data_IF_897368203094
#
_entry.id   IF_897368203094
#
_cell.length_a   1.000
_cell.length_b   1.000
_cell.length_c   1.000
_cell.angle_alpha   90.00
_cell.angle_beta   90.00
_cell.angle_gamma   90.00
#
_symmetry.space_group_name_H-M   'P 1'
#
loop_
_entity.id
_entity.type
_entity.pdbx_description
1 polymer ?
#
# COMPACT_ATOMS: atom_id res chain seq x y z
N UNK A 1 12.53 14.02 0.01
CA UNK A 1 11.90 14.34 1.74
C UNK A 1 11.94 16.13 2.22
N UNK A 2 12.26 16.78 0.74
CA UNK A 2 12.34 17.89 1.26
C UNK A 2 10.97 18.96 0.76
N UNK A 3 9.48 17.94 0.69
CA UNK A 3 8.75 18.75 0.05
C UNK A 3 7.60 18.94 1.69
N UNK A 4 8.46 18.89 2.68
CA UNK A 4 8.07 19.43 4.09
C UNK A 4 9.06 20.33 4.68
N UNK A 5 9.36 21.50 4.58
CA UNK A 5 10.62 22.34 5.26
C UNK A 5 10.55 22.40 6.14
N UNK A 6 9.56 21.91 7.02
CA UNK A 6 9.13 21.68 8.28
C UNK A 6 9.31 20.29 9.17
N UNK A 7 10.19 19.31 8.35
CA UNK A 7 10.51 18.03 8.89
C UNK A 7 11.99 18.43 9.42
N UNK A 8 12.64 18.15 10.35
CA UNK A 8 13.83 18.16 11.12
C UNK A 8 14.03 16.66 11.49
N UNK A 9 15.38 15.88 10.51
CA UNK A 9 16.01 14.89 11.62
C UNK A 9 16.48 14.48 12.58
N UNK A 10 15.86 13.53 13.27
CA UNK A 10 15.73 12.30 13.07
C UNK A 10 13.93 12.37 12.33
N UNK A 11 13.87 11.48 11.28
CA UNK A 11 12.50 11.27 10.82
C UNK A 11 12.29 9.69 10.08
N UNK A 12 11.15 9.29 9.84
CA UNK A 12 10.77 8.49 9.06
C UNK A 12 10.33 9.12 7.51
N UNK A 13 10.28 8.15 6.80
CA UNK A 13 9.74 8.44 5.37
C UNK A 13 9.46 7.04 4.60
N UNK A 14 8.10 7.14 4.40
CA UNK A 14 7.30 5.87 3.54
C UNK A 14 7.98 6.55 2.19
N UNK A 15 8.18 5.91 1.25
CA UNK A 15 8.21 6.31 -0.21
C UNK A 15 7.91 4.92 -0.52
N UNK A 16 6.28 5.04 -1.30
CA UNK A 16 5.48 4.43 -2.12
C UNK A 16 4.89 4.77 -3.43
N UNK A 17 5.29 4.15 -4.29
CA UNK A 17 5.40 4.21 -6.10
C UNK A 17 5.13 3.78 -7.13
N UNK A 18 5.29 3.30 -8.08
CA UNK A 18 4.95 2.16 -8.91
C UNK A 18 6.31 1.17 -8.43
N UNK A 19 7.76 2.11 -8.61
CA UNK A 19 8.57 0.88 -8.67
C UNK A 19 9.26 1.03 -7.14
N UNK A 20 9.06 1.56 -6.26
CA UNK A 20 9.58 1.59 -4.78
C UNK A 20 8.30 1.24 -3.93
N UNK A 21 8.13 0.78 -2.79
CA UNK A 21 7.96 0.99 -1.44
C UNK A 21 9.20 0.66 -0.15
N UNK A 22 9.45 1.72 0.10
CA UNK A 22 10.53 1.60 1.55
C UNK A 22 9.96 2.16 2.16
N UNK A 23 10.32 1.75 3.84
CA UNK A 23 10.63 2.74 5.04
C UNK A 23 11.95 2.89 5.07
N UNK A 24 12.03 4.64 5.20
CA UNK A 24 13.44 5.26 5.81
C UNK A 24 13.55 5.83 6.49
N UNK A 25 14.65 5.65 7.83
CA UNK A 25 15.04 6.56 8.40
C UNK A 25 16.06 7.48 8.24
N UNK A 26 15.42 8.89 8.31
CA UNK A 26 16.71 10.15 7.70
C UNK A 26 17.36 10.42 9.18
N UNK A 27 18.32 10.21 9.28
CA UNK A 27 19.19 10.30 10.57
C UNK A 27 19.55 11.61 10.83
N UNK A 28 20.35 12.71 9.21
CA UNK A 28 20.51 13.98 8.91
C UNK A 28 20.00 14.23 7.65
N UNK A 29 20.52 15.47 7.37
CA UNK A 29 20.41 15.94 6.11
C UNK A 29 21.24 15.24 4.95
N UNK A 30 22.44 14.71 4.97
CA UNK A 30 23.19 13.54 4.32
C UNK A 30 22.78 11.95 4.67
N UNK A 31 22.55 11.54 5.83
CA UNK A 31 22.46 10.26 5.78
C UNK A 31 21.05 9.45 6.24
N UNK A 32 20.90 8.54 5.07
CA UNK A 32 19.49 7.74 5.07
C UNK A 32 19.71 6.62 5.72
N UNK A 33 18.77 5.59 6.07
CA UNK A 33 18.40 3.99 6.34
C UNK A 33 17.66 3.36 6.29
N UNK A 34 17.77 2.38 5.07
CA UNK A 34 16.44 2.30 4.61
C UNK A 34 15.82 0.84 5.73
N UNK A 35 15.16 0.52 6.02
CA UNK A 35 14.66 0.45 7.36
C UNK A 35 13.94 -1.10 6.93
N UNK A 36 13.04 -1.10 6.06
CA UNK A 36 11.98 -2.23 5.20
C UNK A 36 11.68 -1.53 3.83
N UNK A 37 11.83 -2.74 3.03
CA UNK A 37 10.69 -2.71 1.59
C UNK A 37 10.01 -3.46 1.24
N UNK A 38 9.37 -3.34 -0.01
CA UNK A 38 8.57 -4.50 -0.61
C UNK A 38 9.35 -6.06 -1.07
N UNK A 39 9.48 -7.17 -0.62
CA UNK A 39 9.92 -8.49 -0.98
C UNK A 39 9.32 -9.11 -2.24
N UNK A 40 8.56 -8.06 -2.87
CA UNK A 40 8.11 -8.69 -4.40
C UNK A 40 7.70 -7.27 -4.91
N UNK A 41 6.07 -7.08 -5.00
CA UNK A 41 5.16 -6.45 -5.97
C UNK A 41 5.34 -4.66 -5.18
N UNK A 42 6.08 -3.90 -5.77
CA UNK A 42 5.87 -3.01 -5.17
C UNK A 42 4.10 -1.96 -5.28
N UNK A 43 3.52 -1.15 -4.12
CA UNK A 43 2.75 -0.54 -3.83
C UNK A 43 1.88 -0.41 -5.12
N UNK A 44 2.54 0.29 -6.01
CA UNK A 44 2.03 0.78 -7.18
C UNK A 44 1.56 0.36 -8.25
N UNK A 45 2.90 -1.17 -7.99
CA UNK A 45 3.02 -2.34 -8.84
C UNK A 45 1.38 -3.14 -8.94
N UNK A 46 1.36 -3.24 -7.21
CA UNK A 46 0.20 -3.77 -6.92
C UNK A 46 -1.27 -3.35 -7.40
N UNK A 47 -1.49 -1.95 -7.31
CA UNK A 47 -2.31 -1.43 -7.60
C UNK A 47 -2.60 -1.77 -8.87
N UNK A 48 -1.80 -1.80 -9.69
CA UNK A 48 -1.71 -1.72 -11.72
C UNK A 48 -2.68 -3.17 -11.78
N UNK A 49 -2.02 -3.65 -11.46
CA UNK A 49 -2.22 -5.44 -11.40
C UNK A 49 -3.41 -5.48 -11.07
N UNK A 50 -4.22 -5.15 -9.66
CA UNK A 50 -5.59 -5.61 -9.49
C UNK A 50 -6.76 -4.94 -10.33
N UNK A 51 -6.36 -3.20 -10.44
CA UNK A 51 -6.65 -2.54 -11.53
C UNK A 51 -7.17 -3.28 -12.98
N UNK A 52 -6.02 -4.32 -13.12
CA UNK A 52 -6.04 -4.67 -14.38
C UNK A 52 -7.54 -6.39 -14.03
N UNK A 53 -6.93 -6.35 -13.10
CA UNK A 53 -7.84 -7.66 -12.86
C UNK A 53 -9.38 -7.32 -12.85
N UNK A 54 -9.37 -6.03 -11.92
CA UNK A 54 -11.10 -5.62 -12.04
C UNK A 54 -12.02 -4.57 -13.09
N UNK A 55 -11.10 -4.59 -14.47
CA UNK A 55 -11.09 -4.23 -15.37
C UNK A 55 -11.19 -2.52 -15.29
N UNK A 56 -10.19 -1.91 -14.48
CA UNK A 56 -10.17 -0.94 -14.28
C UNK A 56 -8.77 0.01 -14.88
N UNK A 57 -9.20 1.20 -15.11
CA UNK A 57 -7.97 1.81 -16.35
C UNK A 57 -6.71 1.91 -15.92
N UNK A 58 -5.60 2.28 -16.65
CA UNK A 58 -4.36 2.36 -16.12
C UNK A 58 -3.85 4.21 -15.59
N UNK A 59 -3.81 4.66 -14.62
CA UNK A 59 -2.91 4.19 -13.72
C UNK A 59 -3.80 3.49 -12.86
N UNK A 60 -3.02 2.11 -12.10
CA UNK A 60 -4.15 1.50 -11.18
C UNK A 60 -4.79 2.30 -9.63
N UNK A 61 -3.59 2.94 -9.28
CA UNK A 61 -3.58 3.90 -8.28
C UNK A 61 -4.88 4.88 -7.96
N UNK A 62 -4.61 5.11 -8.74
CA UNK A 62 -6.36 6.80 -8.72
C UNK A 62 -7.40 5.82 -9.35
N UNK A 63 -7.19 4.62 -9.97
CA UNK A 63 -8.55 4.11 -10.52
C UNK A 63 -8.93 2.95 -9.87
N UNK A 64 -8.35 2.36 -8.84
CA UNK A 64 -8.53 2.21 -7.51
C UNK A 64 -9.00 3.04 -6.64
N UNK A 65 -8.61 4.24 -6.28
CA UNK A 65 -9.39 5.14 -5.30
C UNK A 65 -10.40 5.33 -6.12
N UNK A 66 -11.10 5.67 -6.74
CA UNK A 66 -11.62 6.01 -7.70
C UNK A 66 -12.95 5.26 -7.49
N UNK A 67 -12.86 4.33 -7.92
CA UNK A 67 -13.81 2.99 -6.97
C UNK A 67 -13.92 2.85 -5.76
N UNK A 68 -13.36 2.71 -5.31
CA UNK A 68 -13.36 2.41 -4.20
C UNK A 68 -14.06 3.63 -2.94
N UNK A 69 -14.40 4.70 -4.01
CA UNK A 69 -14.85 5.79 -3.18
C UNK A 69 -16.33 5.38 -2.71
N UNK A 70 -17.18 4.31 -3.07
CA UNK A 70 -18.46 4.08 -2.86
C UNK A 70 -18.72 2.72 -2.50
N UNK A 71 -17.31 1.83 -1.93
CA UNK A 71 -17.37 0.73 -2.13
C UNK A 71 -16.98 0.73 -0.59
N UNK A 72 -17.66 -0.47 -0.17
CA UNK A 72 -17.62 -1.11 1.76
C UNK A 72 -15.77 -1.63 1.68
N UNK A 73 -15.17 -0.73 2.66
CA UNK A 73 -13.45 -1.59 2.51
C UNK A 73 -13.67 -3.14 3.37
N UNK A 74 -15.11 -3.77 3.83
CA UNK A 74 -15.30 -4.50 5.43
C UNK A 74 -16.05 -5.69 3.94
N UNK A 75 -16.52 -5.48 2.99
CA UNK A 75 -17.02 -6.11 1.85
C UNK A 75 -16.04 -7.47 1.80
N UNK A 76 -14.98 -7.72 1.81
CA UNK A 76 -13.69 -8.70 1.40
C UNK A 76 -12.99 -8.53 2.32
N UNK A 77 -12.69 -10.19 2.61
CA UNK A 77 -11.59 -10.32 3.83
C UNK A 77 -10.56 -10.75 3.15
N UNK A 78 -9.12 -9.50 2.46
CA UNK A 78 -7.98 -9.74 2.77
C UNK A 78 -7.05 -10.31 2.62
N UNK A 79 -5.85 -10.93 3.03
CA UNK A 79 -5.82 -11.74 3.63
C UNK A 79 -4.03 -10.75 3.96
N UNK A 80 -3.60 -10.75 5.14
CA UNK A 80 -1.80 -10.48 5.46
C UNK A 80 -1.02 -10.97 5.10
N UNK A 81 -0.41 -11.01 3.80
CA UNK A 81 0.92 -11.91 3.47
C UNK A 81 1.85 -12.03 4.26
N UNK A 82 1.98 -12.92 5.08
CA UNK A 82 3.59 -13.41 5.69
C UNK A 82 4.62 -13.07 4.90
N UNK A 83 5.42 -12.39 5.52
CA UNK A 83 6.96 -11.82 4.88
C UNK A 83 8.09 -11.96 6.12
N UNK A 84 9.16 -12.23 5.88
CA UNK A 84 9.86 -12.65 6.31
C UNK A 84 10.81 -10.64 6.84
N UNK A 85 11.53 -10.29 7.94
CA UNK A 85 11.96 -8.93 7.87
C UNK A 85 11.02 -8.20 8.68
N UNK A 86 11.32 -7.64 9.84
CA UNK A 86 10.47 -6.74 10.99
C UNK A 86 9.75 -5.49 9.65
N UNK A 87 9.97 -4.96 9.08
CA UNK A 87 9.45 -3.77 8.34
C UNK A 87 9.20 -3.96 7.19
N UNK A 88 9.42 -5.24 6.61
CA UNK A 88 9.34 -5.54 5.21
C UNK A 88 7.86 -5.95 4.74
N UNK A 89 7.46 -5.92 3.45
CA UNK A 89 5.75 -5.83 3.46
C UNK A 89 6.30 -6.81 2.06
N UNK A 90 4.69 -7.46 1.63
CA UNK A 90 4.73 -8.30 0.86
C UNK A 90 3.28 -8.43 0.13
N UNK A 91 3.26 -7.79 -1.35
CA UNK A 91 1.92 -7.12 -1.82
C UNK A 91 1.14 -8.56 -2.72
N UNK A 92 2.37 -9.39 -3.46
CA UNK A 92 1.78 -10.81 -4.46
C UNK A 92 0.65 -11.32 -4.33
N UNK A 93 0.73 -11.39 -2.92
CA UNK A 93 -0.40 -12.50 -2.29
C UNK A 93 -2.02 -11.66 -1.96
N UNK A 94 -1.79 -10.20 -2.23
CA UNK A 94 -2.40 -9.91 -1.87
C UNK A 94 -3.64 -9.54 -3.95
N UNK A 95 -2.84 -9.16 -4.72
CA UNK A 95 -3.26 -9.64 -5.82
C UNK A 95 -3.68 -10.70 -6.30
N UNK A 96 -3.13 -12.15 -5.67
CA UNK A 96 -3.57 -13.37 -5.85
C UNK A 96 -4.80 -13.29 -5.41
N UNK A 97 -5.14 -13.18 -4.41
CA UNK A 97 -6.23 -12.62 -3.22
C UNK A 97 -7.71 -11.82 -4.22
N UNK A 98 -7.35 -11.41 -4.40
CA UNK A 98 -8.35 -10.77 -5.73
C UNK A 98 -8.29 -11.52 -6.93
N UNK A 99 -7.79 -11.96 -7.32
CA UNK A 99 -7.87 -12.53 -8.41
C UNK A 99 -8.62 -13.71 -8.15
N UNK A 100 -8.58 -14.33 -6.97
CA UNK A 100 -9.18 -15.68 -6.59
C UNK A 100 -11.03 -15.18 -5.79
N UNK A 101 -10.89 -14.62 -5.80
CA UNK A 101 -12.39 -13.56 -5.59
C UNK A 101 -12.80 -13.42 -6.70
N UNK A 102 -12.17 -12.59 -7.87
CA UNK A 102 -13.06 -12.68 -9.14
C UNK A 102 -13.51 -14.23 -9.50
N UNK A 103 -12.73 -15.34 -9.82
CA UNK A 103 -12.85 -16.27 -10.03
C UNK A 103 -13.58 -17.12 -9.66
N UNK A 104 -13.54 -17.28 -8.14
CA UNK A 104 -14.62 -17.62 -7.29
C UNK A 104 -16.17 -17.70 -7.83
N UNK A 105 -16.11 -15.53 -8.11
CA UNK A 105 -17.54 -15.06 -8.11
C UNK A 105 -17.96 -16.04 -9.85
N UNK A 106 -17.11 -16.33 -10.73
CA UNK A 106 -17.23 -16.84 -12.24
C UNK A 106 -17.78 -18.13 -11.96
N UNK A 107 -17.19 -18.77 -11.00
CA UNK A 107 -17.61 -20.26 -11.46
C UNK A 107 -18.97 -19.98 -10.63
N UNK A 108 -19.36 -19.26 -9.75
CA UNK A 108 -20.73 -18.90 -9.26
C UNK A 108 -21.88 -18.86 -9.87
N UNK A 109 -21.22 -18.14 -11.64
CA UNK A 109 -22.02 -17.60 -11.99
C UNK A 109 -22.90 -15.96 -11.19
N UNK A 110 -21.93 -15.43 -10.33
CA UNK A 110 -22.62 -14.44 -9.62
C UNK A 110 -21.12 -13.28 -10.36
N UNK A 111 -21.45 -12.05 -10.06
CA UNK A 111 -20.84 -10.96 -10.05
C UNK A 111 -19.92 -9.91 -9.05
N UNK A 112 -18.70 -10.17 -9.17
CA UNK A 112 -18.30 -9.20 -8.48
C UNK A 112 -18.77 -8.13 -7.83
N UNK A 113 -18.36 -7.00 -7.12
CA UNK A 113 -18.64 -5.66 -6.80
C UNK A 113 -17.36 -4.99 -6.99
N UNK A 114 -17.35 -4.85 -7.54
CA UNK A 114 -15.90 -4.02 -7.84
C UNK A 114 -15.41 -2.69 -7.14
N UNK A 115 -16.34 -1.58 -6.74
CA UNK A 115 -16.31 -1.04 -5.73
C UNK A 115 -15.55 -1.35 -4.46
N UNK A 116 -16.74 -2.50 -3.92
CA UNK A 116 -16.17 -3.45 -2.56
C UNK A 116 -15.10 -3.67 -2.90
N UNK A 117 -14.63 -4.48 -3.67
CA UNK A 117 -13.00 -5.44 -3.93
C UNK A 117 -11.97 -4.18 -3.80
N UNK A 118 -12.53 -3.03 -4.50
CA UNK A 118 -11.28 -2.15 -4.92
C UNK A 118 -11.25 -1.25 -3.43
N UNK A 119 -12.17 -0.69 -2.75
CA UNK A 119 -12.28 -0.49 -1.34
C UNK A 119 -11.47 -1.53 -0.13
N UNK A 120 -11.77 -2.75 -0.20
CA UNK A 120 -11.45 -3.66 0.16
C UNK A 120 -9.86 -3.81 0.31
N UNK A 121 -8.89 -3.94 -0.99
CA UNK A 121 -7.94 -4.25 -1.41
C UNK A 121 -7.09 -2.72 -0.76
N UNK A 122 -7.69 -1.77 -1.32
CA UNK A 122 -7.29 -0.12 -0.67
C UNK A 122 -6.51 -0.40 0.74
N UNK A 123 -7.82 -0.19 1.58
CA UNK A 123 -7.62 -0.34 2.91
C UNK A 123 -6.38 -1.76 3.31
N UNK A 124 -6.83 -3.04 3.10
CA UNK A 124 -5.53 -3.53 3.50
C UNK A 124 -4.06 -3.36 3.02
N UNK A 125 -4.51 -2.68 1.60
CA UNK A 125 -2.58 -1.96 1.67
C UNK A 125 -2.37 -1.19 2.41
N UNK A 126 -3.33 -0.03 2.70
CA UNK A 126 -2.86 1.25 3.80
C UNK A 126 -2.46 0.62 5.13
N UNK A 127 -3.52 -0.34 5.51
CA UNK A 127 -3.49 -1.20 6.42
C UNK A 127 -1.99 -1.51 7.08
N UNK A 128 -1.04 -2.01 6.29
CA UNK A 128 -0.14 -2.84 6.12
C UNK A 128 1.24 -2.02 5.77
N UNK A 129 1.10 -0.82 5.36
CA UNK A 129 2.09 0.08 5.69
C UNK A 129 1.76 0.73 6.81
N UNK A 130 0.62 1.57 6.93
CA UNK A 130 0.47 2.18 8.60
C UNK A 130 1.02 1.16 9.80
N UNK A 131 0.90 0.05 9.63
CA UNK A 131 1.41 -1.08 10.64
C UNK A 131 3.02 -1.01 10.93
N UNK A 132 3.29 -1.45 9.73
CA UNK A 132 5.25 -1.13 9.53
C UNK A 132 5.57 0.10 9.85
N UNK A 133 5.23 1.59 9.32
CA UNK A 133 5.13 2.63 9.90
C UNK A 133 5.39 2.93 11.31
N UNK A 134 3.99 2.49 12.01
CA UNK A 134 4.02 2.77 13.34
C UNK A 134 5.05 1.81 13.98
N UNK A 135 5.26 0.72 13.80
CA UNK A 135 6.34 -0.08 14.18
C UNK A 135 7.28 0.56 14.28
N UNK A 136 8.19 1.14 12.88
CA UNK A 136 9.59 1.53 12.85
C UNK A 136 9.32 2.56 13.56
N UNK A 137 8.16 3.79 13.75
CA UNK A 137 8.48 4.83 14.59
C UNK A 137 8.42 4.45 15.78
N UNK A 138 7.90 3.39 16.69
CA UNK A 138 8.10 3.03 18.01
C UNK A 138 9.55 2.66 18.35
N UNK A 139 9.87 1.62 17.12
CA UNK A 139 11.36 1.75 17.69
C UNK A 139 12.63 2.54 17.55
N UNK A 140 12.35 3.37 16.46
CA UNK A 140 13.53 4.31 16.26
C UNK A 140 13.39 5.60 16.95
N UNK A 141 11.85 5.32 17.45
CA UNK A 141 11.65 7.17 18.46
C UNK A 141 11.19 8.04 17.64
N UNK A 142 11.50 7.50 16.27
CA UNK A 142 10.95 8.92 15.39
C UNK A 142 9.77 9.35 16.05
N UNK A 143 9.34 11.21 15.66
CA UNK A 143 8.49 11.72 16.33
C UNK A 143 7.66 12.27 14.71
N UNK A 144 7.98 12.10 13.72
CA UNK A 144 8.04 12.83 12.60
C UNK A 144 7.77 11.92 11.48
N UNK A 145 6.71 12.13 10.41
CA UNK A 145 7.00 10.77 9.56
C UNK A 145 6.21 11.48 8.45
N UNK A 146 7.04 11.25 6.90
CA UNK A 146 6.70 11.59 6.10
C UNK A 146 6.02 10.72 4.85
N UNK A 147 5.20 11.08 4.04
CA UNK A 147 4.70 9.91 3.33
C UNK A 147 5.21 10.98 1.90
N UNK A 148 5.88 10.05 1.00
CA UNK A 148 6.32 10.49 -0.57
C UNK A 148 5.88 9.41 -1.41
N UNK A 149 5.27 9.62 -3.26
CA UNK A 149 5.62 9.04 -3.85
C UNK A 149 3.42 8.87 -4.73
N UNK A 150 3.64 8.21 -5.35
CA UNK A 150 2.29 7.96 -5.75
C UNK A 150 0.97 7.77 -5.19
N UNK A 151 1.08 6.37 -4.73
CA UNK A 151 0.16 5.66 -3.79
C UNK A 151 -0.13 6.32 -2.43
N UNK A 152 0.77 7.52 -2.55
CA UNK A 152 0.77 8.38 -0.93
C UNK A 152 -0.16 9.51 -1.31
N UNK A 153 -0.79 9.73 -2.54
CA UNK A 153 -1.43 10.63 -3.29
C UNK A 153 -3.03 10.18 -3.18
N UNK A 154 -3.24 9.15 -2.73
CA UNK A 154 -4.60 7.79 -2.77
C UNK A 154 -5.93 8.75 -1.60
N UNK A 155 -5.52 9.03 -0.59
CA UNK A 155 -5.71 10.10 0.55
C UNK A 155 -6.47 8.91 1.65
N UNK A 156 -5.62 8.00 1.38
CA UNK A 156 -5.86 6.87 2.56
C UNK A 156 -4.74 6.81 3.50
N UNK A 157 -3.83 7.72 3.62
CA UNK A 157 -2.70 7.60 4.85
C UNK A 157 -2.99 8.69 6.08
#
# INVERSE_FOLDING_TARGET
YLTHPELKPPFLCLVASGGHSHIVEVQDYTHYHILGHTVDDAAGEAFDKVARTLGLPYPGGPSVANAAKTGDSKAYRLPVPHVDGKYNVSFSGLKTAVLNEVNKAQMKNEEINVPDLAASFQERIAGILAEKLLLAAADTGAKQVCLAGGVAANGRW
#
